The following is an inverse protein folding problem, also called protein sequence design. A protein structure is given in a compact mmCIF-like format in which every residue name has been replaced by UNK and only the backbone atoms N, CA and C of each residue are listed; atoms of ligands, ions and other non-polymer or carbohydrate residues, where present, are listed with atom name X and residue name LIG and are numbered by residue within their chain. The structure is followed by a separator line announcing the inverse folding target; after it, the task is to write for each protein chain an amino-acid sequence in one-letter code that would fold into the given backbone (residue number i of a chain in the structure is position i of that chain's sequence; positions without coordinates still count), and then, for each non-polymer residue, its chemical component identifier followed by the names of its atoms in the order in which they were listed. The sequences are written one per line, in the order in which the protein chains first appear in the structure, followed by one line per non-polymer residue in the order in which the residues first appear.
data_IF_862102571866
#
_entry.id   IF_862102571866
#
_cell.length_a   1.000
_cell.length_b   1.000
_cell.length_c   1.000
_cell.angle_alpha   90.00
_cell.angle_beta   90.00
_cell.angle_gamma   90.00
#
_symmetry.space_group_name_H-M   'P 1'
#
loop_
_entity.id
_entity.type
_entity.pdbx_description
1 polymer ?
#
# COMPACT_ATOMS: atom_id res chain seq x y z
N UNK A 1 -8.28 -0.08 -0.38
CA UNK A 1 -8.64 -0.55 0.93
C UNK A 1 -8.58 0.62 2.00
N UNK A 2 -7.60 0.45 3.27
CA UNK A 2 -7.51 1.20 4.04
C UNK A 2 -8.02 2.88 3.63
N UNK A 3 -7.27 3.28 2.37
CA UNK A 3 -7.54 4.72 2.02
C UNK A 3 -9.42 4.85 1.96
N UNK A 4 -9.94 4.34 1.39
CA UNK A 4 -11.33 4.08 0.85
C UNK A 4 -12.23 4.13 2.54
N UNK A 5 -11.62 3.03 2.89
CA UNK A 5 -12.43 3.47 4.68
C UNK A 5 -12.25 4.55 5.38
N UNK A 6 -11.13 5.23 4.97
CA UNK A 6 -10.80 6.33 5.75
C UNK A 6 -11.04 7.58 5.33
N UNK A 7 -11.64 7.62 3.74
CA UNK A 7 -12.45 8.85 3.31
C UNK A 7 -13.54 8.46 2.93
N UNK A 8 -14.18 7.65 3.09
CA UNK A 8 -15.77 6.91 3.48
C UNK A 8 -16.00 7.64 4.63
N UNK A 9 -15.35 6.90 5.44
CA UNK A 9 -15.87 7.47 7.05
C UNK A 9 -15.85 8.71 7.56
N UNK A 10 -14.39 9.19 6.90
CA UNK A 10 -14.18 10.65 7.22
C UNK A 10 -15.93 11.64 6.71
N UNK A 11 -16.15 11.15 5.41
CA UNK A 11 -17.46 12.06 4.72
C UNK A 11 -18.81 11.34 5.20
N UNK A 12 -18.87 10.19 6.09
CA UNK A 12 -19.87 10.07 6.43
C UNK A 12 -19.89 10.17 7.82
N UNK A 13 -19.20 11.00 8.43
CA UNK A 13 -18.70 11.87 9.84
C UNK A 13 -19.40 12.44 9.74
N UNK A 14 -19.15 13.19 8.76
CA UNK A 14 -19.73 14.64 8.52
C UNK A 14 -21.15 14.76 7.66
N UNK A 15 -21.51 14.14 7.75
CA UNK A 15 -23.17 13.97 7.83
C UNK A 15 -23.64 14.07 5.49
N UNK A 16 -22.80 13.71 5.16
CA UNK A 16 -22.60 13.41 3.73
C UNK A 16 -24.06 12.06 3.69
N UNK A 17 -24.59 12.86 2.43
CA UNK A 17 -25.48 11.63 1.82
C UNK A 17 -24.59 10.59 1.09
N UNK A 18 -25.57 9.03 1.30
CA UNK A 18 -25.10 8.09 0.67
C UNK A 18 -24.54 7.92 -0.83
N UNK A 19 -24.61 8.82 -1.54
CA UNK A 19 -24.60 8.88 -2.94
C UNK A 19 -23.18 9.59 -2.84
N UNK A 20 -22.81 11.03 -1.95
CA UNK A 20 -21.46 11.52 -1.76
C UNK A 20 -20.51 10.03 -0.97
N UNK A 21 -20.90 9.66 -0.32
CA UNK A 21 -20.13 8.65 0.60
C UNK A 21 -19.49 7.87 -0.70
N UNK A 22 -20.42 6.99 -1.84
CA UNK A 22 -20.01 6.17 -2.70
C UNK A 22 -19.07 6.49 -3.85
N UNK A 23 -19.68 7.98 -3.81
CA UNK A 23 -18.72 8.65 -4.95
C UNK A 23 -17.35 9.04 -4.31
N UNK A 24 -17.41 9.39 -3.30
CA UNK A 24 -15.53 9.46 -2.56
C UNK A 24 -14.98 8.28 -2.42
N UNK A 25 -15.83 7.44 -2.11
CA UNK A 25 -15.14 5.95 -1.57
C UNK A 25 -14.57 5.18 -3.08
N UNK A 26 -15.48 5.46 -4.21
CA UNK A 26 -15.17 5.05 -6.09
C UNK A 26 -13.73 5.98 -6.38
N UNK A 27 -14.14 7.41 -5.88
CA UNK A 27 -13.06 8.58 -6.39
C UNK A 27 -11.36 7.77 -5.70
N UNK A 28 -11.10 7.11 -3.70
CA UNK A 28 -10.49 6.85 -3.18
C UNK A 28 -10.26 5.42 -3.93
N UNK A 29 -10.46 4.71 -4.33
CA UNK A 29 -10.13 3.91 -4.83
C UNK A 29 -9.75 4.01 -6.35
N UNK A 30 -9.77 4.50 -7.24
CA UNK A 30 -9.50 5.09 -8.29
C UNK A 30 -8.16 5.98 -8.46
N UNK A 31 -7.90 6.62 -7.22
CA UNK A 31 -6.88 7.11 -6.92
C UNK A 31 -5.58 6.58 -6.44
N UNK A 32 -5.99 4.88 -6.05
CA UNK A 32 -5.29 4.02 -5.21
C UNK A 32 -4.35 3.33 -6.40
N UNK A 33 -3.15 3.25 -6.40
CA UNK A 33 -2.34 2.05 -6.83
C UNK A 33 -1.39 1.60 -6.38
N UNK A 34 -1.61 -0.12 -6.24
CA UNK A 34 -0.63 -1.15 -5.16
C UNK A 34 0.19 -1.90 -5.95
N UNK A 35 0.99 -2.13 -5.50
CA UNK A 35 1.94 -3.29 -6.02
C UNK A 35 2.69 -4.21 -5.08
N UNK A 36 2.76 -5.49 -4.81
CA UNK A 36 3.07 -6.41 -3.87
C UNK A 36 4.39 -7.12 -3.84
N UNK A 37 5.33 -7.41 -3.14
CA UNK A 37 6.42 -8.35 -3.50
C UNK A 37 6.24 -9.34 -2.09
N UNK A 38 6.35 -10.97 -2.05
CA UNK A 38 6.43 -11.96 -1.44
C UNK A 38 7.86 -12.83 -1.52
N UNK A 39 8.02 -13.11 -0.12
CA UNK A 39 8.93 -13.55 0.16
C UNK A 39 8.77 -15.30 0.61
N UNK A 40 7.82 -15.22 1.42
CA UNK A 40 6.74 -16.84 1.76
C UNK A 40 5.99 -16.83 0.97
N UNK A 41 5.01 -17.40 1.19
CA UNK A 41 3.50 -17.66 1.38
C UNK A 41 3.16 -17.45 2.68
N UNK A 42 1.44 -17.70 2.19
CA UNK A 42 1.01 -17.65 4.24
C UNK A 42 0.21 -18.94 3.93
N UNK A 43 -0.40 -19.92 4.93
CA UNK A 43 -1.43 -20.60 5.80
C UNK A 43 -2.68 -20.53 5.78
N UNK A 44 -3.57 -20.85 5.04
CA UNK A 44 -5.01 -20.24 5.43
C UNK A 44 -5.23 -21.28 6.58
N UNK A 45 -5.50 -20.95 7.75
CA UNK A 45 -6.32 -22.58 8.78
C UNK A 45 -6.99 -23.37 8.55
N UNK A 46 -7.90 -23.32 7.73
CA UNK A 46 -9.12 -24.01 7.21
C UNK A 46 -8.10 -24.94 6.14
N UNK A 47 -7.03 -24.17 5.32
CA UNK A 47 -6.54 -25.13 4.43
C UNK A 47 -5.90 -26.14 4.52
N UNK A 48 -5.16 -25.81 5.94
CA UNK A 48 -3.92 -26.51 6.80
C UNK A 48 -2.40 -26.67 5.41
N UNK A 49 -2.28 -26.12 4.17
CA UNK A 49 -1.66 -25.79 3.28
C UNK A 49 -1.48 -24.43 2.71
N UNK A 50 0.15 -24.26 2.59
CA UNK A 50 0.30 -22.84 1.85
C UNK A 50 -0.52 -22.86 0.48
N UNK A 51 -0.87 -21.45 0.59
CA UNK A 51 -1.66 -21.06 -0.56
C UNK A 51 -0.39 -20.80 -1.90
N UNK A 52 0.49 -20.57 -1.71
CA UNK A 52 1.39 -21.66 -3.25
C UNK A 52 3.05 -21.52 -2.40
N UNK A 53 3.63 -21.96 -3.53
CA UNK A 53 4.65 -22.77 -2.86
C UNK A 53 5.91 -21.75 -4.00
N UNK A 54 6.81 -20.98 -2.09
CA UNK A 54 8.11 -20.72 -3.20
C UNK A 54 9.15 -21.09 -2.79
N UNK A 55 10.50 -20.98 -2.83
CA UNK A 55 11.77 -21.44 -1.68
C UNK A 55 12.20 -19.91 -1.13
N UNK A 56 13.00 -20.02 -0.49
CA UNK A 56 13.68 -19.33 0.79
C UNK A 56 14.25 -18.45 0.04
N UNK A 57 15.01 -18.84 -1.38
CA UNK A 57 15.45 -17.92 -2.16
C UNK A 57 14.88 -16.98 -3.36
N UNK A 58 13.82 -17.38 -3.20
CA UNK A 58 12.86 -16.45 -4.59
C UNK A 58 11.79 -16.09 -4.05
N UNK A 59 11.95 -14.63 -4.90
CA UNK A 59 10.39 -13.88 -4.78
C UNK A 59 9.60 -13.82 -5.22
N UNK A 60 8.48 -13.55 -5.53
CA UNK A 60 7.33 -13.31 -6.46
C UNK A 60 7.27 -11.68 -6.76
N UNK A 61 6.92 -10.69 -7.51
CA UNK A 61 7.17 -9.39 -7.58
C UNK A 61 5.70 -9.08 -8.35
N UNK A 62 4.96 -8.41 -7.68
CA UNK A 62 3.32 -8.08 -8.40
C UNK A 62 2.38 -9.01 -7.42
N UNK A 63 2.87 -9.44 -6.35
CA UNK A 63 1.60 -10.10 -6.07
C UNK A 63 0.61 -9.44 -5.20
N UNK A 64 -0.58 -10.08 -5.63
CA UNK A 64 -1.38 -9.75 -4.51
C UNK A 64 -1.78 -9.97 -3.30
N UNK A 65 -2.68 -9.65 -2.47
CA UNK A 65 -2.61 -9.75 -0.96
C UNK A 65 -3.32 -11.17 -1.12
N UNK A 66 -4.18 -11.70 -1.43
CA UNK A 66 -4.89 -13.16 -1.68
C UNK A 66 -4.02 -13.50 -2.04
N UNK A 67 -2.82 -13.87 -2.83
CA UNK A 67 -2.18 -14.67 -3.51
C UNK A 67 -2.20 -14.80 -4.68
N UNK A 68 -2.48 -13.70 -5.19
CA UNK A 68 -2.59 -13.70 -7.06
C UNK A 68 -1.52 -13.59 -7.52
N UNK A 69 -1.28 -14.40 -8.60
CA UNK A 69 -0.01 -14.47 -9.10
C UNK A 69 0.58 -13.09 -9.46
N UNK A 70 1.43 -12.92 -9.55
CA UNK A 70 2.82 -12.13 -9.79
C UNK A 70 2.83 -12.07 -11.61
N UNK A 71 3.56 -10.99 -11.56
CA UNK A 71 4.26 -9.99 -12.53
C UNK A 71 5.09 -11.11 -13.28
N UNK A 72 6.18 -11.80 -12.51
CA UNK A 72 7.44 -12.30 -12.20
C UNK A 72 7.64 -13.02 -10.95
N UNK A 73 8.56 -14.00 -11.03
CA UNK A 73 9.18 -15.18 -9.77
C UNK A 73 10.53 -15.07 -10.07
N UNK A 74 11.58 -15.03 -9.52
CA UNK A 74 12.60 -15.34 -9.30
C UNK A 74 13.58 -15.55 -8.24
N UNK A 75 14.85 -15.19 -8.28
CA UNK A 75 15.93 -14.60 -7.32
C UNK A 75 15.51 -13.64 -5.98
N UNK A 76 15.61 -13.84 -5.26
CA UNK A 76 15.74 -12.98 -4.03
C UNK A 76 16.94 -11.83 -4.73
N UNK A 77 16.53 -10.38 -4.22
CA UNK A 77 17.18 -9.29 -4.62
C UNK A 77 16.94 -8.48 -3.07
N UNK A 78 17.93 -7.42 -3.29
CA UNK A 78 18.23 -6.34 -2.10
C UNK A 78 17.10 -5.73 -1.84
N UNK A 79 16.72 -4.93 -0.79
CA UNK A 79 15.85 -4.14 -0.43
C UNK A 79 15.95 -3.10 -1.50
N UNK A 80 17.32 -2.43 -1.70
CA UNK A 80 16.83 -1.35 -2.55
C UNK A 80 16.53 -2.00 -4.25
N UNK A 81 16.74 -2.93 -4.73
CA UNK A 81 15.75 -3.27 -5.90
C UNK A 81 14.77 -3.42 -6.13
N UNK A 82 14.40 -4.17 -5.10
CA UNK A 82 12.71 -4.15 -4.89
C UNK A 82 11.96 -3.33 -4.48
N UNK A 83 12.36 -2.31 -3.93
CA UNK A 83 11.77 -1.09 -3.50
C UNK A 83 12.26 -0.04 -4.78
N UNK A 84 13.38 -0.20 -5.60
CA UNK A 84 13.23 0.61 -7.05
C UNK A 84 12.23 0.44 -8.09
N UNK A 85 11.91 -0.78 -8.17
CA UNK A 85 11.06 -1.77 -8.99
C UNK A 85 9.80 -1.71 -9.20
N UNK A 86 9.53 -1.38 -7.52
CA UNK A 86 7.81 -1.18 -7.19
C UNK A 86 7.59 -0.06 -7.50
N UNK A 87 8.35 1.26 -6.84
CA UNK A 87 8.44 2.12 -7.17
C UNK A 87 8.08 2.56 -8.99
N UNK A 88 8.54 2.09 -10.07
CA UNK A 88 8.93 1.91 -11.13
C UNK A 88 7.61 1.93 -11.43
N UNK A 89 6.94 0.52 -11.05
CA UNK A 89 6.02 -0.19 -11.94
C UNK A 89 4.48 1.44 -10.89
N UNK A 90 4.69 1.45 -9.98
CA UNK A 90 4.07 2.62 -9.59
C UNK A 90 3.57 3.74 -10.66
N UNK A 91 4.87 4.84 -10.50
CA UNK A 91 5.58 5.69 -11.36
C UNK A 91 4.78 5.90 -12.91
N UNK A 92 4.92 4.26 -13.09
CA UNK A 92 4.72 4.18 -14.92
C UNK A 92 3.22 4.08 -14.99
N UNK A 93 2.36 3.97 -13.53
CA UNK A 93 1.18 3.46 -13.90
C UNK A 93 0.32 4.76 -13.50
N UNK A 94 0.41 5.29 -12.96
CA UNK A 94 0.18 6.73 -12.24
C UNK A 94 0.72 7.87 -13.26
N UNK A 95 1.82 7.79 -13.64
CA UNK A 95 2.47 8.77 -14.22
C UNK A 95 2.02 10.40 -13.84
N UNK A 96 2.97 10.97 -12.56
CA UNK A 96 2.44 12.16 -11.34
C UNK A 96 2.82 13.29 -12.64
N UNK A 97 2.26 14.17 -12.21
CA UNK A 97 3.06 15.69 -12.36
C UNK A 97 3.71 16.04 -11.49
N UNK A 98 4.75 17.21 -11.72
CA UNK A 98 5.43 17.67 -10.45
C UNK A 98 4.59 18.64 -9.74
N UNK A 99 4.51 18.33 -8.57
CA UNK A 99 4.09 19.18 -7.56
C UNK A 99 2.82 17.97 -6.90
N UNK A 100 2.49 16.99 -7.58
CA UNK A 100 1.58 15.89 -7.26
C UNK A 100 1.19 15.72 -5.56
N UNK A 101 0.69 15.65 -4.96
CA UNK A 101 0.22 15.17 -3.98
C UNK A 101 -0.49 13.84 -3.47
N UNK A 102 1.00 12.56 -2.98
CA UNK A 102 0.41 11.37 -2.40
C UNK A 102 0.45 11.22 -1.18
N UNK A 103 -0.63 10.35 -1.01
CA UNK A 103 -0.23 9.60 0.53
C UNK A 103 0.39 7.94 0.28
N UNK A 104 0.94 7.71 0.70
CA UNK A 104 2.30 6.53 0.60
C UNK A 104 1.93 5.67 1.59
N UNK A 105 1.42 4.41 1.28
CA UNK A 105 1.72 3.39 2.30
C UNK A 105 2.29 2.55 1.78
N UNK A 106 3.55 1.98 3.17
CA UNK A 106 4.41 0.60 3.07
C UNK A 106 4.13 -0.17 4.32
N UNK A 107 3.32 -1.14 3.35
CA UNK A 107 2.70 -1.87 4.32
C UNK A 107 3.11 -3.52 4.18
N UNK A 108 3.29 -4.28 5.81
CA UNK A 108 3.86 -5.48 5.89
C UNK A 108 2.63 -6.29 5.23
N UNK A 109 2.74 -7.22 4.48
CA UNK A 109 1.83 -8.50 4.06
C UNK A 109 2.06 -9.48 5.62
N UNK A 110 2.61 -9.36 6.78
CA UNK A 110 2.24 -10.25 7.86
C UNK A 110 3.69 -10.24 8.71
N UNK A 111 4.42 -10.61 8.44
CA UNK A 111 5.45 -11.01 8.81
C UNK A 111 6.97 -10.25 8.61
N UNK A 112 6.89 -9.31 7.94
CA UNK A 112 7.86 -8.82 7.36
C UNK A 112 7.80 -7.61 8.36
N UNK A 113 8.79 -6.61 9.63
CA UNK A 113 9.23 -6.29 10.47
C UNK A 113 9.26 -4.71 10.53
N UNK A 114 9.16 -3.54 11.57
CA UNK A 114 8.64 -2.97 11.00
C UNK A 114 10.11 -1.86 10.35
N UNK A 115 11.22 -2.17 11.23
CA UNK A 115 12.75 -1.74 10.54
C UNK A 115 13.02 -2.21 9.64
N UNK A 116 12.24 -3.35 8.89
CA UNK A 116 12.22 -3.54 7.31
C UNK A 116 11.75 -2.58 6.30
N UNK A 117 10.54 -1.95 6.61
CA UNK A 117 9.13 -1.36 6.31
C UNK A 117 10.29 0.07 5.96
N UNK A 118 10.73 0.59 7.17
CA UNK A 118 11.96 1.81 7.04
C UNK A 118 12.33 2.10 6.04
N UNK A 119 13.36 0.99 6.00
CA UNK A 119 14.64 0.60 4.99
C UNK A 119 13.68 1.00 3.73
N UNK A 120 13.07 0.33 3.22
CA UNK A 120 11.87 0.30 2.31
C UNK A 120 11.24 1.72 1.97
N UNK A 121 10.44 2.14 2.86
CA UNK A 121 10.26 3.31 3.13
C UNK A 121 11.11 4.83 2.51
N UNK A 122 12.36 4.47 2.82
CA UNK A 122 13.96 5.77 2.83
C UNK A 122 13.86 5.38 1.05
N UNK A 123 13.55 4.81 0.52
CA UNK A 123 14.01 4.64 -1.19
C UNK A 123 12.79 4.91 -1.74
N UNK A 124 11.28 4.78 -1.36
CA UNK A 124 10.01 5.27 -1.64
C UNK A 124 10.28 7.14 -1.59
N UNK A 125 10.72 7.59 -0.75
CA UNK A 125 10.76 8.73 -0.02
C UNK A 125 11.49 9.74 -0.82
N UNK A 126 12.45 8.67 -1.35
CA UNK A 126 13.98 9.69 -2.27
C UNK A 126 13.24 9.37 -3.45
N UNK A 127 13.41 8.53 -4.04
CA UNK A 127 12.45 8.19 -5.65
C UNK A 127 11.64 9.12 -5.90
N UNK A 128 10.28 9.52 -4.90
CA UNK A 128 9.14 10.52 -5.30
C UNK A 128 9.24 12.19 -5.06
N UNK A 129 10.74 12.29 -4.00
CA UNK A 129 11.27 13.68 -4.31
C UNK A 129 11.87 13.78 -5.43
N UNK A 130 12.67 13.07 -5.77
CA UNK A 130 13.42 13.15 -7.42
C UNK A 130 12.07 13.11 -8.52
N UNK A 131 11.16 13.19 -8.38
CA UNK A 131 9.95 13.33 -9.49
C UNK A 131 9.14 14.47 -9.17
N UNK A 132 9.43 15.09 -8.18
CA UNK A 132 9.03 16.33 -7.29
C UNK A 132 7.65 15.99 -6.74
N UNK A 133 7.46 14.84 -6.25
CA UNK A 133 5.95 14.33 -5.94
C UNK A 133 6.09 14.56 -4.24
N UNK A 134 4.95 15.83 -3.59
CA UNK A 134 4.90 15.59 -2.09
C UNK A 134 4.34 14.42 -1.02
N UNK A 135 4.79 14.01 -0.46
CA UNK A 135 4.55 13.05 0.41
C UNK A 135 3.38 13.34 1.39
N UNK A 136 2.38 13.28 1.34
CA UNK A 136 1.27 13.97 2.61
C UNK A 136 0.97 12.65 3.43
N UNK A 137 1.35 12.53 4.37
CA UNK A 137 0.82 11.59 5.63
C UNK A 137 1.49 10.22 4.76
N UNK A 138 2.49 9.92 5.18
CA UNK A 138 2.93 8.31 4.97
C UNK A 138 2.32 7.38 5.95
N UNK A 139 2.41 6.16 5.89
CA UNK A 139 1.90 4.93 6.54
C UNK A 139 2.34 3.99 6.28
N UNK A 140 3.73 3.91 7.12
CA UNK A 140 4.43 2.60 7.33
C UNK A 140 4.10 1.36 8.51
N UNK A 141 3.68 0.15 8.07
CA UNK A 141 2.71 -0.71 8.92
C UNK A 141 2.76 -1.75 8.72
N UNK A 142 1.40 -2.16 9.58
CA UNK A 142 1.21 -3.36 9.42
C UNK A 142 -0.81 -3.39 9.16
N UNK A 143 -0.79 -2.68 8.04
CA UNK A 143 -2.40 -2.46 7.45
C UNK A 143 -3.06 -3.01 7.06
N UNK A 144 -2.71 -3.98 6.24
CA UNK A 144 -3.55 -5.01 4.97
C UNK A 144 -2.31 -6.14 4.90
N UNK A 145 -3.19 -7.24 6.18
CA UNK A 145 -2.16 -8.20 5.85
C UNK A 145 -2.71 -9.80 5.26
N UNK A 146 -1.65 -10.65 4.80
CA UNK A 146 -1.68 -12.02 4.27
C UNK A 146 -1.15 -12.74 5.39
N UNK A 147 -1.98 -12.98 6.49
CA UNK A 147 -1.38 -14.52 7.76
C UNK A 147 0.28 -13.64 8.28
N UNK A 148 0.73 -14.66 8.38
CA UNK A 148 2.27 -15.31 8.08
C UNK A 148 2.79 -14.76 6.98
N UNK A 149 2.71 -14.45 5.81
CA UNK A 149 3.29 -14.03 4.84
C UNK A 149 4.44 -12.91 4.74
N UNK A 150 5.57 -13.17 4.67
CA UNK A 150 6.66 -12.23 4.34
C UNK A 150 6.73 -11.43 2.65
N UNK A 151 6.78 -10.94 3.31
CA UNK A 151 6.14 -9.48 1.86
C UNK A 151 6.33 -7.69 2.49
N UNK A 152 6.15 -7.05 1.52
CA UNK A 152 5.77 -5.89 1.48
C UNK A 152 4.64 -5.59 0.47
N UNK A 153 3.93 -4.17 0.65
CA UNK A 153 3.13 -4.05 -0.47
C UNK A 153 3.08 -2.16 -0.54
N UNK A 154 3.43 -1.68 -1.28
CA UNK A 154 3.50 -0.50 -1.51
C UNK A 154 1.86 0.18 -1.75
N UNK A 155 1.15 1.20 -1.63
CA UNK A 155 0.28 1.56 -2.43
C UNK A 155 0.15 3.37 -2.23
N UNK A 156 0.38 3.80 -3.55
CA UNK A 156 -0.26 5.25 -3.39
C UNK A 156 -1.27 5.49 -3.86
N UNK A 157 -1.22 7.17 -3.02
CA UNK A 157 -3.19 7.26 -3.52
C UNK A 157 -3.01 8.52 -3.66
N UNK A 158 -2.93 9.02 -5.31
CA UNK A 158 -2.92 10.29 -5.26
C UNK A 158 -3.90 11.59 -4.39
N UNK A 159 -3.90 12.84 -4.36
CA UNK A 159 -4.75 13.76 -3.24
C UNK A 159 -4.91 14.53 -4.07
N UNK A 160 -6.14 15.08 -4.26
CA UNK A 160 -6.61 16.46 -4.47
C UNK A 160 -7.44 17.15 -2.92
N UNK A 161 -7.39 18.36 -2.88
CA UNK A 161 -7.80 18.77 -2.22
C UNK A 161 -9.15 18.02 -1.02
N UNK A 162 -10.12 17.35 -1.78
CA UNK A 162 -11.28 17.06 -1.22
C UNK A 162 -10.97 15.35 -0.39
N UNK A 163 -9.65 14.81 -1.26
CA UNK A 163 -9.22 13.34 -0.36
C UNK A 163 -8.40 13.90 0.39
N UNK A 164 -7.33 14.78 0.61
CA UNK A 164 -6.54 14.95 0.91
C UNK A 164 -7.07 15.33 2.39
N UNK A 165 -8.21 16.43 2.57
CA UNK A 165 -9.35 16.91 3.82
C UNK A 165 -9.34 15.98 4.19
N UNK A 166 -10.34 14.53 3.72
CA UNK A 166 -10.88 13.39 4.16
C UNK A 166 -9.74 12.58 4.85
N UNK A 167 -8.72 12.45 4.01
CA UNK A 167 -7.57 11.84 4.69
C UNK A 167 -7.08 12.15 5.93
N UNK A 168 -6.53 13.18 6.42
CA UNK A 168 -6.22 14.22 7.43
C UNK A 168 -7.57 14.22 8.67
N UNK A 169 -9.00 13.87 8.35
CA UNK A 169 -9.72 14.39 9.16
C UNK A 169 -9.75 13.36 10.47
N UNK A 170 -10.03 14.19 11.38
CA UNK A 170 -10.13 13.17 12.58
C UNK A 170 -10.55 11.41 12.87
N UNK A 171 -9.52 10.54 13.13
CA UNK A 171 -10.20 9.35 13.38
C UNK A 171 -9.33 8.25 14.36
N UNK A 172 -9.80 7.16 14.85
CA UNK A 172 -9.23 6.73 15.90
C UNK A 172 -9.88 4.89 15.41
N UNK A 173 -8.79 4.21 15.52
CA UNK A 173 -9.42 2.61 16.08
C UNK A 173 -7.97 1.97 16.10
N UNK A 174 -7.77 0.72 16.53
CA UNK A 174 -6.59 0.05 17.31
C UNK A 174 -5.12 0.44 16.71
N UNK A 175 -5.48 0.37 15.31
CA UNK A 175 -3.85 0.16 14.54
C UNK A 175 -3.76 1.46 14.17
N UNK A 176 -4.54 2.23 13.67
CA UNK A 176 -4.44 3.60 13.20
C UNK A 176 -5.71 4.94 13.82
N UNK A 177 -4.63 5.91 13.92
CA UNK A 177 -5.18 7.20 14.21
C UNK A 177 -4.72 8.30 13.65
N UNK A 178 -5.70 9.71 13.78
CA UNK A 178 -5.21 10.40 12.96
C UNK A 178 -5.87 11.36 13.87
N UNK A 179 -4.89 12.12 14.32
CA UNK A 179 -5.56 13.60 15.48
C UNK A 179 -5.63 14.97 14.81
#
# INVERSE_FOLDING_TARGET
MVYAFKTAGAAAEQLKNLEDVTRIAQKTADACHSVGAALTSCTIPQAGKPTFEISEEDMEMGMGIHGEPGVWRGKLRTADEIANEMVDMLLADINPNSGSRMSVMVNSLGATPLEELYILYRIVKKRLEDVKVKIVMPLVGRYATSMEMTGVSFTFCELDSELESLLQAPAYCAFWSVV
#
